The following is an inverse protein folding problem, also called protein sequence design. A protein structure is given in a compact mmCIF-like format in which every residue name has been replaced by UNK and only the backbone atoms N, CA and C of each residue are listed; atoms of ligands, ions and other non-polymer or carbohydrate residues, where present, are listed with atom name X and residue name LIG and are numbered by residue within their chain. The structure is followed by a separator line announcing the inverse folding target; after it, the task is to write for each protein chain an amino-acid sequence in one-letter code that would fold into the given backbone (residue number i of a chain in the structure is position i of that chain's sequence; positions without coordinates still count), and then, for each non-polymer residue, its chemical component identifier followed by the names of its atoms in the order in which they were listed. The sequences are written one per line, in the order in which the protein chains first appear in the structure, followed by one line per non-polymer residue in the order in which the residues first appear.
data_IF_246611269590
#
_entry.id   IF_246611269590
#
_cell.length_a   1.000
_cell.length_b   1.000
_cell.length_c   1.000
_cell.angle_alpha   90.00
_cell.angle_beta   90.00
_cell.angle_gamma   90.00
#
_symmetry.space_group_name_H-M   'P 1'
#
loop_
_entity.id
_entity.type
_entity.pdbx_description
1 polymer ?
#
# COMPACT_ATOMS: atom_id res chain seq x y z
N UNK A 1 -9.59 -0.67 -15.54
CA UNK A 1 -8.17 -0.31 -14.25
C UNK A 1 -9.13 -0.30 -13.01
N UNK A 2 -8.72 -0.88 -11.96
CA UNK A 2 -9.87 -0.99 -10.61
C UNK A 2 -8.97 0.35 -10.07
N UNK A 3 -9.74 1.93 -9.99
CA UNK A 3 -9.46 2.94 -9.08
C UNK A 3 -9.38 2.29 -8.21
N UNK A 4 -8.41 2.44 -7.19
CA UNK A 4 -8.88 2.25 -5.75
C UNK A 4 -9.54 3.36 -4.70
N UNK A 5 -11.25 2.87 -4.53
CA UNK A 5 -11.42 4.32 -3.73
C UNK A 5 -11.09 4.58 -2.58
N UNK A 6 -9.90 4.98 -2.28
CA UNK A 6 -9.04 5.20 -1.20
C UNK A 6 -9.92 6.72 -0.83
N UNK A 7 -10.91 7.59 -1.58
CA UNK A 7 -11.71 8.81 -1.20
C UNK A 7 -10.57 9.45 -0.30
N UNK A 8 -9.25 9.76 -0.86
CA UNK A 8 -8.67 10.64 -0.32
C UNK A 8 -8.04 9.77 1.18
N UNK A 9 -7.68 8.84 1.05
CA UNK A 9 -7.06 8.61 2.17
C UNK A 9 -5.52 8.14 2.28
N UNK A 10 -4.67 8.70 2.96
CA UNK A 10 -3.25 9.17 3.03
C UNK A 10 -2.06 7.88 4.02
N UNK A 11 -3.00 6.59 4.38
CA UNK A 11 -2.48 5.88 5.42
C UNK A 11 -1.57 5.42 4.73
N UNK A 12 -1.16 4.31 3.80
CA UNK A 12 -0.34 4.29 2.93
C UNK A 12 0.61 5.69 2.53
N UNK A 13 0.52 6.76 2.66
CA UNK A 13 1.62 7.43 2.34
C UNK A 13 2.75 7.74 3.66
N UNK A 14 1.61 7.37 4.99
CA UNK A 14 2.36 7.75 6.20
C UNK A 14 2.86 6.26 6.69
N UNK A 15 2.55 5.24 5.84
CA UNK A 15 3.07 4.06 7.19
C UNK A 15 3.83 3.03 5.81
N UNK A 16 3.74 3.19 5.00
CA UNK A 16 4.39 2.10 3.77
C UNK A 16 4.94 2.09 3.20
N UNK A 17 6.27 1.34 2.43
CA UNK A 17 7.05 1.83 1.61
C UNK A 17 6.60 1.79 0.03
N UNK A 18 6.67 2.78 -0.16
CA UNK A 18 6.48 2.61 -1.52
C UNK A 18 7.28 2.48 -2.89
N UNK A 19 7.71 0.97 -3.03
CA UNK A 19 8.30 0.04 -3.56
C UNK A 19 7.71 0.85 -5.11
N UNK A 20 8.58 0.64 -5.88
CA UNK A 20 8.56 1.07 -7.18
C UNK A 20 8.70 -0.36 -8.17
N UNK A 21 8.63 -0.16 -9.36
CA UNK A 21 8.22 -1.44 -10.34
C UNK A 21 8.34 -0.81 -11.65
N UNK A 22 9.40 -0.70 -12.01
CA UNK A 22 9.65 -0.83 -13.72
C UNK A 22 9.46 -1.47 -14.64
N UNK A 23 9.39 -2.48 -14.08
CA UNK A 23 8.49 -3.19 -14.84
C UNK A 23 7.09 -3.46 -15.30
N UNK A 24 6.51 -2.54 -14.29
CA UNK A 24 4.71 -2.28 -14.42
C UNK A 24 4.89 -0.75 -15.06
N UNK A 25 6.09 -0.15 -14.97
CA UNK A 25 5.93 1.09 -15.83
C UNK A 25 6.06 2.08 -14.97
N UNK A 26 6.61 2.00 -13.56
CA UNK A 26 7.50 3.33 -12.93
C UNK A 26 8.55 3.49 -13.70
N UNK A 27 8.47 4.83 -13.95
CA UNK A 27 9.36 5.53 -13.73
C UNK A 27 10.52 6.31 -12.57
N UNK A 28 11.72 5.08 -12.56
CA UNK A 28 12.68 5.81 -11.02
C UNK A 28 12.83 6.93 -11.31
N UNK A 29 13.50 7.56 -12.53
CA UNK A 29 13.58 8.88 -12.39
C UNK A 29 12.49 10.29 -12.45
N UNK A 30 11.69 9.86 -12.49
CA UNK A 30 10.32 10.39 -12.36
C UNK A 30 10.04 10.90 -10.83
N UNK A 31 10.63 10.46 -10.03
CA UNK A 31 10.45 10.33 -8.83
C UNK A 31 11.36 10.31 -7.94
N UNK A 32 11.32 11.19 -6.77
CA UNK A 32 12.26 11.33 -5.43
C UNK A 32 12.18 9.67 -5.10
N UNK A 33 13.56 9.30 -5.22
CA UNK A 33 13.58 7.74 -4.80
C UNK A 33 14.65 7.28 -4.18
N UNK A 34 14.92 6.74 -3.53
CA UNK A 34 16.10 5.76 -3.08
C UNK A 34 16.14 4.29 -3.04
N UNK A 35 17.21 3.97 -3.35
CA UNK A 35 17.43 2.49 -2.74
C UNK A 35 17.05 2.05 -1.80
N UNK A 36 16.34 0.81 -2.06
CA UNK A 36 14.94 0.04 -1.25
C UNK A 36 15.53 -1.74 -1.02
N UNK A 37 15.13 -2.32 -0.11
CA UNK A 37 14.79 -3.55 -0.40
C UNK A 37 13.14 -3.82 0.06
N UNK A 38 12.56 -4.34 -0.71
CA UNK A 38 11.24 -4.89 -0.59
C UNK A 38 10.78 -5.67 0.33
N UNK A 39 10.28 -5.20 1.88
CA UNK A 39 10.31 -6.38 2.70
C UNK A 39 9.22 -7.43 2.49
N UNK A 40 8.47 -7.71 1.78
CA UNK A 40 7.87 -8.63 1.55
C UNK A 40 7.98 -10.02 0.41
N UNK A 41 8.86 -9.10 -0.76
CA UNK A 41 10.01 -9.95 -1.36
C UNK A 41 10.99 -10.27 -1.84
N UNK A 42 11.86 -9.71 -0.50
CA UNK A 42 13.41 -9.35 -0.48
C UNK A 42 13.80 -8.94 -2.08
N UNK A 43 13.49 -8.62 -3.00
CA UNK A 43 13.87 -7.92 -3.88
C UNK A 43 14.40 -6.59 -3.90
N UNK A 44 15.66 -6.31 -4.42
CA UNK A 44 16.47 -4.83 -4.23
C UNK A 44 16.03 -4.02 -5.60
N UNK A 45 15.86 -2.86 -5.05
CA UNK A 45 15.29 -1.64 -6.16
C UNK A 45 15.42 -0.26 -5.77
N UNK A 46 14.47 0.65 -6.10
CA UNK A 46 14.42 1.50 -5.32
C UNK A 46 12.27 1.83 -4.96
N UNK A 47 12.53 3.06 -3.37
CA UNK A 47 11.39 3.31 -3.31
C UNK A 47 11.07 4.72 -3.25
N UNK A 48 9.73 4.87 -3.29
CA UNK A 48 10.09 7.03 -2.79
C UNK A 48 10.66 7.31 -1.49
N UNK A 49 11.34 8.00 -1.67
CA UNK A 49 11.81 8.73 -0.43
C UNK A 49 10.91 9.21 0.99
N UNK A 50 11.03 8.28 1.85
CA UNK A 50 10.67 8.99 3.24
C UNK A 50 10.91 10.24 4.21
N UNK A 51 10.51 11.09 4.45
CA UNK A 51 10.46 12.14 5.23
C UNK A 51 11.41 11.79 6.36
N UNK A 52 12.06 12.90 7.48
CA UNK A 52 11.76 12.40 8.46
C UNK A 52 11.19 12.26 10.06
N UNK A 53 10.19 12.27 9.29
CA UNK A 53 8.80 11.93 9.96
C UNK A 53 8.46 10.42 9.47
N UNK A 54 8.93 9.69 8.62
CA UNK A 54 8.89 8.51 8.11
C UNK A 54 7.76 8.80 7.03
N UNK A 55 7.02 9.80 6.69
CA UNK A 55 6.04 9.81 5.59
C UNK A 55 6.85 9.84 4.17
N UNK A 56 5.93 9.52 3.01
CA UNK A 56 6.58 9.70 1.82
C UNK A 56 6.56 11.29 1.59
N UNK A 57 7.73 11.52 0.73
CA UNK A 57 8.15 12.99 0.76
C UNK A 57 7.10 13.82 -0.45
N UNK A 58 6.12 13.18 -0.62
CA UNK A 58 5.17 13.74 -1.80
C UNK A 58 3.70 13.45 -0.49
N UNK A 59 3.64 13.27 0.46
CA UNK A 59 2.60 13.62 1.14
C UNK A 59 2.40 15.43 1.57
N UNK A 60 1.76 16.00 0.89
CA UNK A 60 1.57 17.43 1.29
C UNK A 60 0.37 17.43 1.94
N UNK A 61 -0.01 18.81 2.87
CA UNK A 61 -0.94 18.94 3.87
C UNK A 61 -2.33 18.71 3.29
N UNK A 62 -2.83 18.55 1.87
CA UNK A 62 -3.95 18.22 1.24
C UNK A 62 -3.94 16.58 0.71
N UNK A 63 -3.02 16.31 1.23
CA UNK A 63 -2.42 14.86 0.25
C UNK A 63 -2.01 14.86 -0.54
N UNK A 64 -1.68 13.22 -1.30
CA UNK A 64 -0.70 13.20 -2.18
C UNK A 64 -0.53 14.44 -3.57
N UNK A 65 0.99 14.57 -3.44
CA UNK A 65 1.30 15.94 -4.32
C UNK A 65 1.37 15.54 -6.08
N UNK A 66 1.55 14.35 -6.08
CA UNK A 66 1.87 13.59 -7.33
C UNK A 66 0.44 12.09 -7.61
N UNK A 67 -0.85 12.58 -6.79
CA UNK A 67 -1.39 11.38 -7.79
C UNK A 67 -1.79 11.39 -8.93
N UNK A 68 -2.01 12.45 -9.76
CA UNK A 68 -2.22 12.67 -11.18
C UNK A 68 -1.10 11.60 -11.85
N UNK A 69 0.04 11.38 -11.15
CA UNK A 69 1.14 10.67 -11.87
C UNK A 69 1.95 9.38 -11.07
N UNK A 70 1.20 9.28 -9.93
CA UNK A 70 1.32 8.43 -8.80
C UNK A 70 2.08 7.25 -9.42
N UNK A 71 3.35 6.54 -8.62
CA UNK A 71 3.48 4.95 -9.14
C UNK A 71 2.05 4.51 -8.91
N UNK A 72 2.91 3.00 -9.67
CA UNK A 72 1.65 1.42 -9.95
C UNK A 72 0.87 1.47 -8.67
N UNK A 73 1.65 0.96 -7.59
CA UNK A 73 1.45 0.46 -6.73
C UNK A 73 0.64 1.39 -5.43
N UNK A 74 0.55 2.91 -5.97
CA UNK A 74 -0.75 4.08 -5.55
C UNK A 74 -1.97 3.57 -5.75
N UNK A 75 -1.32 3.34 -7.23
CA UNK A 75 -2.98 3.17 -8.33
C UNK A 75 -3.65 1.97 -7.93
N UNK A 76 -2.89 1.18 -7.39
CA UNK A 76 -3.47 -0.71 -7.33
C UNK A 76 -3.37 -1.13 -6.19
N UNK A 77 -2.70 -0.70 -4.95
CA UNK A 77 -2.64 -0.71 -3.83
C UNK A 77 -4.35 -0.52 -3.09
N UNK A 78 -4.69 -1.53 -2.77
CA UNK A 78 -6.44 -1.94 -1.96
C UNK A 78 -6.13 -2.31 -0.23
N UNK A 79 -5.79 -1.75 0.72
CA UNK A 79 -5.76 -2.17 1.94
C UNK A 79 -6.95 -3.01 2.24
N UNK A 80 -7.92 -2.93 2.06
CA UNK A 80 -9.55 -4.21 2.02
C UNK A 80 -8.71 -5.28 1.72
N UNK A 81 -8.35 -5.53 0.34
CA UNK A 81 -7.88 -6.48 -0.12
C UNK A 81 -6.72 -7.37 0.32
N UNK A 82 -5.55 -6.20 0.71
CA UNK A 82 -4.30 -6.19 1.26
C UNK A 82 -4.89 -7.25 2.35
N UNK A 83 -5.81 -6.41 3.60
CA UNK A 83 -6.40 -7.35 4.60
C UNK A 83 -6.66 -8.54 4.66
N UNK A 84 -7.26 -8.70 3.71
CA UNK A 84 -8.02 -9.98 3.26
C UNK A 84 -6.75 -11.19 2.88
N UNK A 85 -5.81 -10.93 2.46
CA UNK A 85 -4.79 -11.92 2.11
C UNK A 85 -4.31 -12.63 3.41
N UNK A 86 -4.77 -12.32 5.01
CA UNK A 86 -4.55 -12.56 5.94
C UNK A 86 -5.65 -13.34 6.39
N UNK A 87 -6.25 -13.48 5.74
CA UNK A 87 -7.52 -14.81 6.09
C UNK A 87 -8.92 -13.92 6.80
N UNK A 88 -9.17 -15.01 8.02
CA UNK A 88 -10.16 -14.72 8.83
C UNK A 88 -9.82 -13.51 10.01
N UNK A 89 -10.29 -13.44 10.55
CA UNK A 89 -10.35 -12.11 12.12
C UNK A 89 -9.53 -12.41 12.65
N UNK A 90 -8.73 -14.07 13.06
CA UNK A 90 -8.02 -14.34 13.81
C UNK A 90 -6.67 -14.55 13.36
N UNK A 91 -6.43 -14.61 11.88
CA UNK A 91 -5.35 -14.27 10.88
C UNK A 91 -4.91 -12.97 10.84
N UNK A 92 -6.23 -12.05 10.54
CA UNK A 92 -5.80 -10.64 10.16
C UNK A 92 -4.85 -10.01 12.08
N UNK A 93 -5.77 -10.69 12.91
CA UNK A 93 -5.33 -9.86 14.44
C UNK A 93 -3.75 -10.64 14.68
N UNK A 94 -3.25 -11.90 14.29
CA UNK A 94 -2.07 -11.88 13.98
C UNK A 94 -1.48 -11.54 13.11
N UNK A 95 -1.63 -11.22 11.78
CA UNK A 95 -0.84 -10.12 11.29
C UNK A 95 -0.24 -8.59 11.89
N UNK A 96 -1.40 -8.37 12.27
CA UNK A 96 -1.04 -7.32 12.48
C UNK A 96 -0.40 -7.31 14.14
N UNK A 97 -0.20 -7.97 14.80
CA UNK A 97 0.63 -8.51 16.27
C UNK A 97 1.84 -8.92 15.85
N UNK A 98 2.21 -9.77 14.91
CA UNK A 98 3.14 -9.55 14.20
C UNK A 98 3.71 -9.10 12.97
N UNK A 99 3.29 -7.66 13.00
CA UNK A 99 3.75 -6.35 12.31
C UNK A 99 4.02 -6.56 10.71
N UNK A 100 3.17 -7.42 10.06
CA UNK A 100 3.03 -7.96 8.81
C UNK A 100 1.97 -6.97 8.27
N UNK A 101 1.17 -5.67 8.83
CA UNK A 101 0.48 -4.81 8.66
C UNK A 101 0.43 -3.70 9.81
N UNK A 102 0.46 -2.20 9.66
CA UNK A 102 0.49 -1.85 10.61
C UNK A 102 -0.57 -1.25 11.22
N UNK A 103 -1.41 -0.52 11.98
CA UNK A 103 -2.54 -0.53 13.35
C UNK A 103 -3.34 0.65 12.32
N UNK A 104 -2.50 1.26 11.38
CA UNK A 104 -3.47 2.61 10.74
C UNK A 104 -3.78 1.80 9.58
N UNK A 105 -2.97 1.12 8.82
CA UNK A 105 -3.89 0.32 7.50
C UNK A 105 -4.94 -0.60 8.00
N UNK A 106 -4.66 -1.75 9.06
CA UNK A 106 -4.92 -2.38 9.91
C UNK A 106 -6.45 -1.72 9.85
N UNK A 107 -6.74 -0.44 10.62
CA UNK A 107 -8.09 0.22 10.85
C UNK A 107 -8.70 1.03 9.43
N UNK A 108 -7.49 1.36 9.00
CA UNK A 108 -8.35 2.13 7.45
C UNK A 108 -8.75 0.69 6.79
N UNK A 109 -8.53 -0.08 6.65
CA UNK A 109 -9.08 -1.46 6.02
C UNK A 109 -10.22 -2.01 6.49
N UNK A 110 -10.69 -2.24 7.59
CA UNK A 110 -11.21 -2.56 8.59
C UNK A 110 -12.62 -1.57 8.66
N UNK A 111 -12.44 -0.97 8.39
CA UNK A 111 -13.19 1.04 8.68
C UNK A 111 -14.27 0.31 7.31
N UNK A 112 -13.22 -0.24 5.91
CA UNK A 112 -14.13 0.46 4.65
C UNK A 112 -14.24 -1.02 4.27
N UNK A 113 -13.87 -2.18 4.72
CA UNK A 113 -13.93 -3.42 4.43
C UNK A 113 -15.76 -3.84 3.87
N UNK A 114 -16.58 -3.09 4.27
CA UNK A 114 -17.82 -3.72 4.03
C UNK A 114 -17.60 -2.95 2.72
N UNK A 115 -17.50 -1.86 2.00
CA UNK A 115 -17.68 -1.02 0.83
C UNK A 115 -16.74 -1.66 -0.41
N UNK A 116 -16.09 -3.18 -0.26
CA UNK A 116 -15.63 -4.53 -1.16
C UNK A 116 -16.76 -4.91 -1.32
N UNK A 117 -17.09 -4.86 -2.70
CA UNK A 117 -18.14 -5.79 -3.29
C UNK A 117 -18.19 -7.36 -3.69
N UNK A 118 -18.70 -8.30 -3.64
CA UNK A 118 -18.84 -9.28 -3.46
C UNK A 118 -17.96 -10.56 -4.53
N UNK A 119 -17.41 -10.25 -5.43
CA UNK A 119 -16.93 -10.36 -6.81
C UNK A 119 -15.12 -9.93 -6.59
N UNK A 120 -14.87 -8.91 -5.44
CA UNK A 120 -13.49 -7.98 -5.20
C UNK A 120 -12.98 -9.00 -4.34
N UNK A 121 -13.92 -9.63 -3.54
CA UNK A 121 -13.58 -10.38 -2.13
C UNK A 121 -12.83 -11.80 -2.50
N UNK A 122 -13.50 -12.43 -3.34
CA UNK A 122 -12.60 -13.41 -3.89
C UNK A 122 -11.68 -13.88 -4.97
N UNK A 123 -11.10 -12.16 -5.24
CA UNK A 123 -9.95 -12.29 -5.99
C UNK A 123 -9.03 -11.71 -4.96
N UNK A 124 -9.11 -11.91 -3.81
CA UNK A 124 -7.94 -11.53 -2.59
C UNK A 124 -7.16 -12.91 -3.09
N UNK A 125 -6.01 -12.85 -3.98
CA UNK A 125 -5.09 -14.40 -3.91
C UNK A 125 -4.44 -13.97 -2.57
N UNK A 126 -4.09 -15.58 -2.03
CA UNK A 126 -3.46 -15.77 -1.22
C UNK A 126 -2.20 -15.32 -1.31
N UNK A 127 -0.84 -14.59 -0.98
CA UNK A 127 0.56 -14.68 -0.59
C UNK A 127 0.64 -15.95 -0.51
N UNK A 128 1.72 -16.74 -1.02
CA UNK A 128 2.20 -18.28 -0.72
C UNK A 128 3.65 -17.71 0.18
N UNK A 129 3.24 -17.83 1.93
CA UNK A 129 4.61 -17.84 2.63
C UNK A 129 5.79 -18.18 1.78
#
# INVERSE_FOLDING_TARGET
MASVPCNGCTVCCRNELIFLYPEHGDIVAAYDAEPAVNPVTGKTGYALRRNESGACVYLGAAGCTIHDRAPTICKTFDCRLFLLRFGDRAGQRRALHEGRIDRETYGAARARLHTLGDLDKSNALPVAI
#
